data_IF_043566158786
#
_entry.id   IF_043566158786
#
_cell.length_a   1.000
_cell.length_b   1.000
_cell.length_c   1.000
_cell.angle_alpha   90.00
_cell.angle_beta   90.00
_cell.angle_gamma   90.00
#
_symmetry.space_group_name_H-M   'P 1'
#
loop_
_entity.id
_entity.type
_entity.pdbx_description
1 polymer ?
#
# COMPACT_ATOMS: atom_id res chain seq x y z
N UNK A 1 24.02 -17.21 23.24
CA UNK A 1 22.95 -16.55 22.73
C UNK A 1 22.10 -17.52 22.02
N UNK A 2 20.54 -17.27 22.02
CA UNK A 2 19.57 -17.84 20.81
C UNK A 2 19.65 -17.73 19.39
N UNK A 3 19.72 -18.71 18.57
CA UNK A 3 19.63 -18.44 17.29
C UNK A 3 18.82 -17.34 17.05
N UNK A 4 18.68 -16.34 15.72
CA UNK A 4 17.77 -15.11 15.45
C UNK A 4 17.10 -16.39 14.93
N UNK A 5 15.37 -15.01 14.33
CA UNK A 5 14.81 -16.33 13.80
C UNK A 5 15.08 -16.35 12.19
N UNK A 6 15.92 -15.41 11.54
CA UNK A 6 16.39 -15.89 10.42
C UNK A 6 17.12 -17.04 10.67
N UNK A 7 18.21 -17.16 11.60
CA UNK A 7 18.87 -18.37 12.06
C UNK A 7 18.23 -19.69 12.22
N UNK A 8 17.43 -19.34 12.50
CA UNK A 8 16.48 -20.99 13.42
C UNK A 8 15.60 -21.49 11.83
N UNK A 9 15.10 -20.73 10.94
CA UNK A 9 13.77 -20.64 9.76
C UNK A 9 14.79 -21.01 8.37
N UNK A 10 15.68 -20.26 8.53
CA UNK A 10 16.16 -20.21 6.89
C UNK A 10 16.94 -21.75 6.41
N UNK A 11 17.42 -22.59 6.91
CA UNK A 11 17.50 -23.63 6.58
C UNK A 11 16.78 -24.49 5.45
N UNK A 12 15.52 -24.62 7.08
CA UNK A 12 14.19 -25.71 6.32
C UNK A 12 13.62 -25.17 5.24
N UNK A 13 13.39 -23.38 5.26
CA UNK A 13 12.90 -23.03 4.23
C UNK A 13 13.65 -22.85 2.87
N UNK A 14 14.66 -22.91 3.08
CA UNK A 14 15.62 -23.26 1.75
C UNK A 14 15.57 -24.82 1.17
N UNK A 15 15.51 -25.80 2.43
CA UNK A 15 15.40 -27.62 1.59
C UNK A 15 13.64 -27.62 1.37
N UNK A 16 12.99 -27.06 1.27
CA UNK A 16 11.57 -26.96 1.23
C UNK A 16 11.55 -25.84 0.13
N UNK A 17 12.52 -25.39 -0.60
CA UNK A 17 12.38 -24.77 -2.00
C UNK A 17 11.61 -23.07 -2.06
N UNK A 18 11.85 -22.79 -0.33
CA UNK A 18 11.46 -21.68 -0.44
C UNK A 18 12.94 -20.11 -0.74
N UNK A 19 12.98 -19.04 -0.44
CA UNK A 19 14.10 -18.31 -0.58
C UNK A 19 13.73 -16.95 0.70
N UNK A 20 14.43 -17.55 1.68
CA UNK A 20 14.14 -16.50 3.07
C UNK A 20 14.88 -15.37 2.92
N UNK A 21 14.51 -14.35 3.25
CA UNK A 21 15.11 -12.72 3.07
C UNK A 21 15.41 -12.35 4.74
N UNK A 22 16.67 -11.88 5.15
CA UNK A 22 16.89 -11.62 6.41
C UNK A 22 16.28 -9.97 6.92
N UNK A 23 15.43 -10.17 7.95
CA UNK A 23 14.77 -8.62 8.09
C UNK A 23 15.42 -8.15 9.37
N UNK A 24 15.54 -6.86 8.93
CA UNK A 24 15.55 -5.67 10.28
C UNK A 24 15.22 -5.70 11.38
N UNK A 25 16.24 -6.11 12.69
CA UNK A 25 14.78 -6.47 13.88
C UNK A 25 14.45 -4.37 14.10
N UNK A 26 13.13 -4.69 14.95
CA UNK A 26 12.10 -3.77 14.92
C UNK A 26 12.77 -2.81 15.85
N UNK A 27 13.95 -2.77 16.88
CA UNK A 27 14.63 -1.80 17.66
C UNK A 27 15.99 -0.70 16.76
N UNK A 28 16.02 -1.19 15.68
CA UNK A 28 16.94 -0.90 14.87
C UNK A 28 16.68 0.52 14.52
N UNK A 29 17.41 1.61 14.21
CA UNK A 29 17.08 3.01 13.82
C UNK A 29 16.51 3.34 12.21
N UNK A 30 15.78 1.96 11.67
CA UNK A 30 15.78 2.32 9.91
C UNK A 30 14.41 2.25 9.75
N UNK A 31 13.81 3.20 9.04
CA UNK A 31 12.37 3.32 8.36
C UNK A 31 12.22 1.87 7.97
N UNK A 32 10.67 1.41 8.56
CA UNK A 32 10.60 -0.20 8.42
C UNK A 32 11.23 -1.00 8.68
N UNK A 33 12.12 -0.98 10.24
CA UNK A 33 12.82 -2.20 10.44
C UNK A 33 11.43 -2.74 11.41
N UNK A 34 11.75 -4.38 11.28
CA UNK A 34 10.85 -5.62 11.62
C UNK A 34 10.16 -6.31 10.30
N UNK A 35 10.06 -4.86 9.01
CA UNK A 35 9.17 -5.16 7.97
C UNK A 35 9.73 -5.17 7.22
N UNK A 36 11.26 -4.90 7.00
CA UNK A 36 11.89 -4.90 6.06
C UNK A 36 13.34 -5.57 5.56
N UNK A 37 13.41 -6.32 4.22
CA UNK A 37 14.80 -6.58 4.22
C UNK A 37 16.28 -5.81 4.90
N UNK A 38 17.76 -6.85 5.23
CA UNK A 38 18.50 -5.84 6.11
C UNK A 38 19.79 -5.52 4.94
N UNK A 39 18.93 -5.75 3.65
CA UNK A 39 19.51 -5.90 2.54
C UNK A 39 19.13 -5.09 1.07
N UNK A 40 19.70 -3.88 0.38
CA UNK A 40 19.36 -3.24 -1.24
C UNK A 40 19.29 -4.45 -1.81
N UNK A 41 18.41 -4.00 -3.17
CA UNK A 41 17.98 -5.34 -4.11
C UNK A 41 17.83 -6.67 -3.70
N UNK A 42 17.22 -6.97 -2.86
CA UNK A 42 16.61 -7.90 -1.99
C UNK A 42 15.69 -8.64 -3.26
N UNK A 43 15.07 -8.05 -4.13
CA UNK A 43 14.25 -8.43 -5.44
C UNK A 43 14.73 -9.67 -6.25
N UNK A 44 15.56 -9.91 -6.22
CA UNK A 44 16.26 -10.38 -7.26
C UNK A 44 16.10 -11.93 -6.80
N UNK A 45 16.07 -12.09 -5.49
CA UNK A 45 15.56 -13.13 -4.75
C UNK A 45 14.39 -14.14 -4.46
N UNK A 46 13.41 -12.95 -5.33
CA UNK A 46 12.20 -13.23 -5.90
C UNK A 46 12.40 -14.26 -7.34
N UNK A 47 13.41 -14.20 -7.67
CA UNK A 47 14.35 -15.34 -8.92
C UNK A 47 15.33 -16.17 -9.13
N UNK A 48 16.05 -15.79 -7.60
CA UNK A 48 16.98 -16.18 -7.37
C UNK A 48 17.43 -17.01 -6.02
N UNK A 49 17.83 -18.19 -6.07
CA UNK A 49 18.14 -18.57 -4.37
C UNK A 49 19.72 -17.78 -3.93
N UNK A 50 19.34 -17.78 -2.44
CA UNK A 50 20.30 -17.41 -1.75
C UNK A 50 21.57 -18.21 -1.74
N UNK A 51 22.26 -17.88 -1.36
CA UNK A 51 23.43 -18.98 -1.55
C UNK A 51 24.35 -19.10 -0.16
N UNK A 52 24.27 -20.40 0.24
CA UNK A 52 25.18 -20.25 1.71
C UNK A 52 25.62 -19.53 2.00
N UNK A 53 26.53 -19.05 1.48
CA UNK A 53 27.54 -18.00 2.36
C UNK A 53 26.52 -17.02 2.75
N UNK A 54 25.52 -16.47 1.50
CA UNK A 54 24.21 -15.18 2.25
C UNK A 54 23.23 -15.73 3.54
N UNK A 55 23.63 -16.91 3.70
CA UNK A 55 22.41 -17.87 4.72
C UNK A 55 23.24 -17.82 5.77
N UNK A 56 24.27 -18.34 5.42
CA UNK A 56 25.45 -18.19 6.97
C UNK A 56 25.54 -16.90 7.41
N UNK A 57 26.37 -15.96 6.48
CA UNK A 57 26.21 -14.73 7.08
C UNK A 57 25.03 -14.08 8.20
N UNK A 58 23.96 -13.99 7.20
CA UNK A 58 23.02 -13.23 8.14
C UNK A 58 22.43 -14.27 9.37
N UNK A 59 22.85 -15.57 9.06
CA UNK A 59 22.60 -16.35 10.55
C UNK A 59 23.28 -16.19 11.40
N UNK A 60 24.60 -15.40 11.77
CA UNK A 60 25.44 -15.18 12.62
C UNK A 60 25.09 -14.03 13.16
N UNK A 61 24.43 -13.01 12.33
CA UNK A 61 23.37 -11.36 12.83
C UNK A 61 22.80 -12.36 13.81
N UNK A 62 22.78 -11.31 15.26
CA UNK A 62 21.84 -11.23 15.90
C UNK A 62 20.50 -10.78 15.84
N UNK A 63 19.57 -11.13 16.16
CA UNK A 63 18.48 -10.74 16.72
C UNK A 63 17.33 -10.48 15.06
N UNK A 64 18.17 -10.62 14.02
CA UNK A 64 17.60 -11.07 12.92
C UNK A 64 16.70 -11.56 12.20
N UNK A 65 15.37 -11.08 11.60
CA UNK A 65 13.75 -11.72 11.51
C UNK A 65 14.39 -12.35 10.40
N UNK A 66 12.98 -13.01 9.81
CA UNK A 66 12.60 -13.60 8.61
C UNK A 66 11.42 -13.45 7.70
N UNK A 67 11.99 -13.31 6.56
CA UNK A 67 10.79 -13.22 5.62
C UNK A 67 10.69 -14.11 4.68
N UNK A 68 9.89 -14.72 3.89
CA UNK A 68 10.43 -14.96 2.05
C UNK A 68 10.22 -14.18 1.70
N UNK A 69 10.85 -14.27 0.12
CA UNK A 69 10.55 -13.51 -1.26
C UNK A 69 9.70 -14.08 -2.00
N UNK A 70 8.38 -13.46 -2.46
CA UNK A 70 7.41 -14.06 -3.30
C UNK A 70 7.98 -13.88 -4.58
N UNK A 71 7.17 -14.92 -5.16
CA UNK A 71 7.38 -15.47 -6.52
C UNK A 71 8.59 -16.10 -7.25
N UNK A 72 9.40 -16.64 -5.86
CA UNK A 72 10.58 -17.77 -6.04
C UNK A 72 9.72 -18.91 -6.37
N UNK A 73 9.97 -19.71 -7.18
CA UNK A 73 9.54 -21.02 -7.39
C UNK A 73 7.77 -21.03 -7.72
N UNK A 74 7.49 -19.56 -7.99
CA UNK A 74 6.42 -19.52 -7.71
C UNK A 74 4.88 -19.25 -6.52
N UNK A 75 5.77 -19.24 -5.37
CA UNK A 75 5.46 -19.03 -3.96
C UNK A 75 4.84 -17.70 -4.72
N UNK A 76 3.06 -17.53 -4.32
CA UNK A 76 2.45 -16.29 -3.64
C UNK A 76 1.70 -16.76 -2.79
N UNK A 77 1.08 -15.66 -2.27
CA UNK A 77 0.35 -15.05 -1.05
C UNK A 77 -0.72 -13.95 -1.12
N UNK A 78 -1.54 -14.06 -0.63
CA UNK A 78 -2.94 -13.51 -0.37
C UNK A 78 -2.91 -12.86 0.84
N UNK A 79 -2.57 -11.51 0.93
CA UNK A 79 -2.63 -11.06 2.45
C UNK A 79 -3.87 -9.99 2.58
N UNK A 80 -4.75 -10.64 3.61
CA UNK A 80 -5.68 -9.64 4.01
C UNK A 80 -5.60 -9.31 5.07
N UNK A 81 -5.41 -7.43 4.75
CA UNK A 81 -5.17 -6.66 5.80
C UNK A 81 -6.68 -6.14 6.13
N UNK A 82 -7.83 -6.54 5.37
CA UNK A 82 -9.14 -5.92 5.52
C UNK A 82 -9.80 -6.26 7.01
N UNK A 83 -11.23 -5.79 6.91
CA UNK A 83 -12.20 -6.28 7.84
C UNK A 83 -12.47 -7.67 8.16
N UNK A 84 -12.71 -8.51 9.65
CA UNK A 84 -12.62 -9.82 9.43
C UNK A 84 -14.02 -10.63 8.53
N UNK A 85 -14.48 -10.00 8.20
CA UNK A 85 -15.87 -9.69 7.48
C UNK A 85 -15.85 -10.55 6.19
N UNK A 86 -14.37 -9.81 5.47
CA UNK A 86 -13.83 -9.81 3.83
C UNK A 86 -13.28 -11.39 4.21
N UNK A 87 -12.70 -12.56 5.23
CA UNK A 87 -11.77 -13.08 5.25
C UNK A 87 -12.18 -14.16 4.56
N UNK A 88 -13.73 -14.82 5.19
CA UNK A 88 -13.99 -16.30 4.90
C UNK A 88 -14.67 -16.21 3.35
N UNK A 89 -15.37 -14.80 2.80
CA UNK A 89 -15.72 -14.87 1.51
C UNK A 89 -14.71 -14.91 0.58
N UNK A 90 -13.35 -14.66 0.59
CA UNK A 90 -12.11 -14.57 -0.07
C UNK A 90 -11.70 -16.01 0.24
N UNK A 91 -11.37 -16.58 1.53
CA UNK A 91 -11.01 -18.43 1.03
C UNK A 91 -12.22 -18.77 0.63
N UNK A 92 -13.10 -18.81 0.52
CA UNK A 92 -14.40 -19.33 -0.07
C UNK A 92 -14.30 -19.94 -1.44
N UNK A 93 -13.57 -18.66 -2.51
CA UNK A 93 -13.36 -19.15 -3.52
C UNK A 93 -11.82 -19.22 -4.07
N UNK A 94 -10.95 -19.10 -3.31
CA UNK A 94 -9.47 -19.90 -3.63
C UNK A 94 -9.44 -21.34 -3.26
N UNK A 95 -7.95 -22.18 -3.44
CA UNK A 95 -7.58 -23.25 -3.03
C UNK A 95 -7.85 -22.84 -1.23
N UNK A 96 -8.02 -24.56 -0.85
CA UNK A 96 -7.56 -24.87 0.65
C UNK A 96 -6.48 -23.92 0.89
N UNK A 97 -6.87 -22.96 2.30
CA UNK A 97 -5.66 -22.44 2.94
C UNK A 97 -4.80 -23.13 3.82
N UNK A 98 -4.02 -23.82 3.30
CA UNK A 98 -3.49 -25.35 4.00
C UNK A 98 -2.39 -24.78 5.26
N UNK A 99 -1.69 -23.37 4.65
CA UNK A 99 -0.56 -22.43 5.12
C UNK A 99 -0.75 -21.12 5.52
N UNK A 100 -1.11 -21.11 6.72
CA UNK A 100 -1.84 -19.48 7.16
C UNK A 100 -1.01 -18.82 8.32
N UNK A 101 -0.17 -17.40 7.97
CA UNK A 101 -0.09 -16.70 9.63
C UNK A 101 -0.69 -15.57 9.44
N UNK A 102 -1.09 -15.32 10.62
CA UNK A 102 -1.31 -13.70 11.77
C UNK A 102 -0.17 -12.94 12.28
N UNK A 103 -0.07 -11.61 11.82
CA UNK A 103 0.84 -10.54 11.90
C UNK A 103 -0.14 -10.14 13.21
N UNK A 104 -0.20 -8.37 13.01
CA UNK A 104 -1.10 -7.47 13.72
C UNK A 104 -2.64 -7.58 13.85
N UNK A 105 -2.83 -8.10 12.41
CA UNK A 105 -4.45 -8.47 12.22
C UNK A 105 -4.53 -9.00 10.60
N UNK A 106 -5.42 -9.79 10.17
CA UNK A 106 -6.06 -9.93 9.38
C UNK A 106 -5.07 -11.55 9.23
N UNK A 107 -4.99 -12.34 7.85
CA UNK A 107 -4.11 -12.75 7.73
C UNK A 107 -3.35 -12.91 6.38
N UNK A 108 -2.30 -13.66 6.65
CA UNK A 108 -1.87 -14.15 4.88
C UNK A 108 -2.00 -15.57 4.63
N UNK A 109 -2.39 -15.83 3.78
CA UNK A 109 -2.31 -16.96 3.11
C UNK A 109 -1.38 -17.89 1.82
N UNK A 110 -1.00 -18.69 1.89
CA UNK A 110 0.20 -18.81 1.10
C UNK A 110 -0.44 -20.05 0.53
N UNK A 111 0.39 -20.20 -1.14
CA UNK A 111 -0.17 -21.01 -2.61
C UNK A 111 0.82 -20.75 -3.69
N UNK A 112 0.88 -21.74 -4.85
CA UNK A 112 1.59 -21.90 -5.52
C UNK A 112 0.92 -21.12 -6.71
N UNK A 113 2.08 -20.64 -7.55
CA UNK A 113 1.71 -20.56 -8.88
C UNK A 113 2.59 -21.13 -9.89
N UNK A 114 1.83 -21.67 -10.77
CA UNK A 114 2.41 -22.19 -12.02
C UNK A 114 2.91 -21.62 -12.90
N UNK A 115 2.64 -20.02 -13.25
CA UNK A 115 2.50 -19.31 -14.18
C UNK A 115 2.62 -18.26 -13.47
N UNK A 116 3.33 -17.25 -14.47
CA UNK A 116 3.57 -15.62 -13.67
C UNK A 116 2.67 -14.54 -13.53
N UNK A 117 2.50 -14.56 -12.43
CA UNK A 117 1.15 -13.81 -11.72
C UNK A 117 2.55 -12.56 -11.22
N UNK A 118 1.35 -11.01 -11.62
CA UNK A 118 1.79 -10.43 -10.80
C UNK A 118 1.31 -9.29 -9.63
N UNK A 119 2.25 -8.66 -8.59
CA UNK A 119 1.37 -8.50 -7.49
C UNK A 119 0.78 -7.20 -7.78
N UNK A 120 -0.32 -7.24 -6.41
CA UNK A 120 -1.46 -6.12 -6.99
C UNK A 120 -1.77 -6.01 -5.81
N UNK A 121 -1.97 -4.37 -5.44
CA UNK A 121 -2.60 -3.94 -4.17
C UNK A 121 -4.29 -3.50 -4.81
N UNK A 122 -4.87 -4.14 -4.05
CA UNK A 122 -6.59 -3.86 -3.93
C UNK A 122 -7.10 -3.16 -2.66
N UNK A 123 -7.72 -2.11 -3.00
CA UNK A 123 -7.91 -1.31 -2.16
C UNK A 123 -9.54 -0.84 -2.40
N UNK A 124 -10.46 -0.61 -0.75
CA UNK A 124 -11.69 -0.12 -1.56
C UNK A 124 -11.66 1.52 -2.26
N UNK A 125 -13.06 1.71 -2.25
CA UNK A 125 -13.31 3.28 -2.69
C UNK A 125 -12.31 4.50 -1.74
N UNK A 126 -12.36 4.16 -0.29
CA UNK A 126 -11.84 4.95 0.23
C UNK A 126 -10.38 5.07 0.61
N UNK A 127 -9.82 4.12 -0.15
CA UNK A 127 -7.96 3.85 -0.32
C UNK A 127 -7.60 2.99 0.56
N UNK A 128 -8.45 2.47 1.73
CA UNK A 128 -8.14 1.54 2.58
C UNK A 128 -7.99 -0.19 1.72
N UNK A 129 -6.66 -0.52 2.29
CA UNK A 129 -6.07 -1.72 1.77
C UNK A 129 -7.28 -2.71 2.37
N UNK A 130 -7.91 -4.08 1.30
CA UNK A 130 -8.29 -4.91 1.58
C UNK A 130 -7.56 -6.31 1.26
N UNK A 131 -6.79 -6.07 0.69
CA UNK A 131 -6.04 -7.55 0.09
C UNK A 131 -4.87 -6.89 -0.65
N UNK A 132 -3.84 -7.73 -0.38
CA UNK A 132 -2.69 -7.18 -0.87
C UNK A 132 -1.98 -8.77 -1.58
N UNK A 133 -2.34 -8.89 -3.12
CA UNK A 133 -2.08 -10.43 -3.77
C UNK A 133 -0.27 -10.39 -4.01
N UNK A 134 0.25 -10.76 -3.01
CA UNK A 134 1.91 -11.04 -2.94
C UNK A 134 2.74 -11.92 -3.93
N UNK A 135 3.01 -11.25 -5.21
CA UNK A 135 3.89 -12.71 -6.29
C UNK A 135 5.60 -11.67 -6.75
N UNK A 136 5.77 -11.93 -7.18
CA UNK A 136 7.53 -11.39 -8.02
C UNK A 136 7.22 -10.22 -7.27
N UNK A 137 8.77 -9.69 -6.72
CA UNK A 137 9.22 -8.53 -6.31
C UNK A 137 8.81 -7.97 -4.97
N UNK A 138 8.25 -9.32 -4.63
CA UNK A 138 6.85 -8.28 -3.28
C UNK A 138 7.79 -9.64 -2.06
N UNK A 139 7.97 -9.24 -0.67
CA UNK A 139 8.07 -10.38 0.16
C UNK A 139 7.06 -10.39 1.43
N UNK A 140 6.74 -11.07 2.45
CA UNK A 140 5.92 -11.18 3.35
C UNK A 140 6.83 -11.71 4.52
N UNK A 141 7.00 -11.09 5.67
CA UNK A 141 7.40 -11.29 6.86
C UNK A 141 6.79 -12.78 7.44
N UNK A 142 7.34 -13.26 8.36
CA UNK A 142 6.94 -14.76 8.88
C UNK A 142 7.90 -14.85 9.84
N UNK A 143 6.76 -15.58 11.20
CA UNK A 143 6.72 -16.15 12.18
C UNK A 143 8.13 -17.30 12.35
N UNK A 144 9.22 -16.96 13.02
CA UNK A 144 9.26 -15.86 14.17
C UNK A 144 9.21 -15.04 14.53
N UNK A 145 9.34 -13.86 13.23
CA UNK A 145 9.74 -12.49 13.36
C UNK A 145 8.99 -11.98 14.49
N UNK A 146 9.47 -10.43 14.95
CA UNK A 146 8.75 -9.47 15.59
C UNK A 146 8.41 -8.75 14.74
N UNK A 147 6.88 -8.51 15.39
CA UNK A 147 5.87 -7.59 14.21
C UNK A 147 6.24 -6.54 14.91
N UNK A 148 6.53 -4.92 14.68
CA UNK A 148 6.73 -4.24 14.81
C UNK A 148 6.07 -3.10 16.22
N UNK A 149 4.37 -3.20 15.40
CA UNK A 149 3.80 -2.70 16.03
C UNK A 149 3.32 -3.17 17.64
N UNK A 150 2.84 -4.22 17.85
CA UNK A 150 3.08 -5.78 18.67
C UNK A 150 3.58 -5.85 19.41
N UNK A 151 5.09 -5.67 19.14
CA UNK A 151 6.29 -6.48 19.82
C UNK A 151 5.91 -8.16 20.38
N UNK A 152 5.29 -8.85 19.67
CA UNK A 152 5.34 -10.08 19.73
C UNK A 152 5.46 -10.67 18.42
N UNK A 153 6.05 -11.90 18.49
CA UNK A 153 6.03 -12.74 17.34
C UNK A 153 4.66 -12.58 15.95
N UNK A 154 5.01 -12.53 14.80
CA UNK A 154 4.24 -13.37 13.71
C UNK A 154 3.59 -15.02 14.56
N UNK A 155 2.50 -15.23 14.11
CA UNK A 155 2.50 -16.83 14.81
C UNK A 155 1.59 -17.70 13.18
N UNK A 156 1.63 -19.00 13.31
CA UNK A 156 1.05 -19.83 12.41
C UNK A 156 -0.30 -19.99 12.90
N UNK A 157 -1.17 -19.71 12.00
CA UNK A 157 -2.96 -19.95 12.30
C UNK A 157 -3.17 -21.55 12.29
N UNK A 158 -2.43 -22.18 11.06
CA UNK A 158 -2.28 -23.35 10.35
C UNK A 158 -1.73 -23.98 11.34
N UNK A 159 -1.59 -25.30 10.79
CA UNK A 159 -0.79 -26.73 12.13
C UNK A 159 -0.08 -26.43 11.02
N UNK A 160 0.06 -26.74 9.42
CA UNK A 160 1.02 -26.66 8.52
C UNK A 160 1.74 -25.21 8.47
N UNK A 161 3.52 -25.50 8.29
CA UNK A 161 4.04 -24.35 8.41
C UNK A 161 4.95 -24.01 6.76
N UNK A 162 5.29 -23.08 7.04
CA UNK A 162 6.42 -22.93 5.60
C UNK A 162 7.94 -23.71 5.50
N UNK A 163 7.63 -23.92 7.51
CA UNK A 163 8.79 -24.31 7.57
C UNK A 163 8.83 -26.31 7.32
N UNK A 164 7.64 -26.90 7.22
CA UNK A 164 7.67 -28.33 7.32
C UNK A 164 6.65 -28.65 6.05
N UNK A 165 5.89 -27.32 5.20
CA UNK A 165 5.54 -27.83 3.70
C UNK A 165 6.25 -27.88 2.64
N UNK A 166 6.73 -28.32 1.82
CA UNK A 166 7.24 -28.34 0.25
C UNK A 166 6.84 -27.01 -0.30
N UNK A 167 7.42 -26.25 -1.26
CA UNK A 167 6.71 -25.18 -2.04
C UNK A 167 6.03 -25.92 -3.30
N UNK A 168 6.16 -27.24 -3.44
CA UNK A 168 5.77 -27.96 -4.74
C UNK A 168 4.58 -28.42 -3.94
N UNK A 169 4.28 -28.61 -2.54
CA UNK A 169 2.95 -29.25 -1.84
C UNK A 169 1.81 -28.56 -1.92
N UNK A 170 2.20 -26.77 -1.66
CA UNK A 170 1.20 -25.34 -1.47
C UNK A 170 0.31 -25.61 -2.47
N UNK A 171 -1.40 -25.93 -2.42
CA UNK A 171 -2.48 -25.21 -3.08
C UNK A 171 -1.91 -24.47 -4.40
N UNK A 172 -2.21 -25.13 -5.47
CA UNK A 172 -2.09 -24.03 -7.06
C UNK A 172 -2.94 -23.11 -6.94
N UNK A 173 -2.95 -21.88 -7.36
CA UNK A 173 -3.65 -20.65 -6.89
C UNK A 173 -3.52 -20.77 -8.69
N UNK A 174 -4.59 -20.23 -9.11
CA UNK A 174 -5.19 -20.00 -11.06
C UNK A 174 -5.51 -18.66 -10.85
N UNK A 175 -5.14 -18.00 -12.45
CA UNK A 175 -5.89 -16.96 -12.77
C UNK A 175 -7.33 -17.09 -12.59
N UNK A 176 -8.09 -18.17 -12.80
CA UNK A 176 -9.25 -18.18 -12.53
C UNK A 176 -10.08 -17.69 -10.73
N UNK A 177 -9.20 -18.73 -10.19
CA UNK A 177 -8.96 -18.44 -8.59
C UNK A 177 -8.97 -16.79 -8.03
N UNK A 178 -8.04 -16.18 -8.70
CA UNK A 178 -7.66 -14.70 -9.14
C UNK A 178 -9.08 -13.54 -9.09
N UNK A 179 -9.51 -13.99 -10.70
CA UNK A 179 -10.43 -13.57 -10.97
C UNK A 179 -11.98 -13.54 -10.15
N UNK A 180 -12.09 -14.64 -9.48
CA UNK A 180 -13.26 -14.81 -8.53
C UNK A 180 -12.97 -14.18 -7.34
N UNK A 181 -11.33 -14.47 -6.64
CA UNK A 181 -11.44 -13.15 -5.64
C UNK A 181 -11.45 -12.02 -5.84
N UNK A 182 -11.33 -11.55 -7.06
CA UNK A 182 -11.30 -9.91 -7.97
C UNK A 182 -12.98 -9.72 -7.36
N UNK A 183 -14.08 -10.83 -7.94
CA UNK A 183 -15.08 -10.33 -8.03
C UNK A 183 -15.88 -10.35 -6.74
N UNK A 184 -15.18 -11.16 -5.63
CA UNK A 184 -15.70 -10.79 -4.25
C UNK A 184 -15.07 -9.51 -3.76
N UNK A 185 -14.00 -8.97 -3.78
CA UNK A 185 -13.01 -7.65 -3.93
C UNK A 185 -14.49 -6.76 -4.35
N UNK A 186 -15.10 -7.07 -5.66
CA UNK A 186 -15.57 -5.74 -5.93
C UNK A 186 -17.27 -5.90 -4.87
N UNK A 187 -17.85 -6.37 -4.74
CA UNK A 187 -18.94 -6.35 -3.88
C UNK A 187 -18.22 -5.74 -2.38
N UNK A 188 -17.22 -5.87 -1.91
CA UNK A 188 -16.41 -5.29 -0.81
C UNK A 188 -15.69 -3.66 -1.38
N UNK A 189 -16.04 -3.04 -2.60
CA UNK A 189 -16.11 -1.86 -2.84
C UNK A 189 -14.20 -1.71 -3.37
N UNK A 190 -13.98 -2.76 -4.05
CA UNK A 190 -12.67 -2.58 -4.88
C UNK A 190 -13.18 -2.48 -6.13
N UNK A 191 -12.99 -0.94 -6.54
CA UNK A 191 -13.28 -0.65 -7.96
C UNK A 191 -12.26 -0.82 -8.37
N UNK A 192 -12.43 -1.24 -9.56
CA UNK A 192 -10.65 -1.37 -10.77
C UNK A 192 -10.73 -0.06 -11.43
N UNK A 193 -9.90 0.93 -10.52
CA UNK A 193 -9.14 2.22 -10.84
C UNK A 193 -7.97 1.95 -11.74
N UNK A 194 -8.48 2.20 -13.03
CA UNK A 194 -7.20 1.62 -13.79
C UNK A 194 -6.22 2.33 -13.83
N UNK A 195 -5.52 2.11 -13.06
CA UNK A 195 -3.95 2.43 -13.02
C UNK A 195 -3.49 1.74 -14.42
N UNK A 196 -3.80 3.09 -15.54
CA UNK A 196 -2.94 3.23 -16.60
C UNK A 196 -1.49 3.40 -16.25
N UNK A 197 -0.87 3.07 -16.99
CA UNK A 197 0.72 2.52 -16.98
C UNK A 197 1.26 3.74 -17.31
N UNK A 198 2.25 4.25 -16.22
CA UNK A 198 3.30 5.13 -16.17
C UNK A 198 3.96 4.50 -17.27
N UNK A 199 4.95 5.13 -18.53
CA UNK A 199 5.47 4.73 -19.54
C UNK A 199 5.09 3.92 -21.06
N UNK A 200 4.70 5.25 -21.09
CA UNK A 200 5.39 5.07 -23.07
C UNK A 200 4.84 4.70 -23.86
N UNK A 201 3.93 5.18 -25.21
CA UNK A 201 4.06 5.11 -26.36
C UNK A 201 2.50 4.49 -27.46
N UNK A 202 2.17 5.81 -27.81
CA UNK A 202 1.41 5.50 -29.28
C UNK A 202 -0.45 5.07 -29.22
N UNK A 203 -1.23 6.24 -29.16
CA UNK A 203 -1.92 6.22 -30.26
C UNK A 203 -2.97 5.15 -30.65
N UNK A 204 -4.19 4.83 -29.92
CA UNK A 204 -5.17 4.84 -31.04
C UNK A 204 -6.75 4.72 -30.23
N UNK A 205 -7.81 5.59 -31.17
CA UNK A 205 -9.00 6.11 -30.67
C UNK A 205 -10.05 4.76 -30.66
N UNK A 206 -11.03 4.99 -30.26
CA UNK A 206 -12.30 4.38 -30.08
C UNK A 206 -13.41 4.48 -29.27
N UNK A 207 -14.31 5.47 -29.29
CA UNK A 207 -15.97 5.59 -28.70
C UNK A 207 -16.43 4.52 -27.49
N UNK A 208 -17.51 5.51 -27.10
CA UNK A 208 -17.84 5.48 -25.79
C UNK A 208 -19.62 4.65 -25.80
N UNK A 209 -19.42 4.50 -25.09
CA UNK A 209 -20.71 4.16 -24.42
C UNK A 209 -21.31 4.46 -22.58
N UNK A 210 -22.27 4.70 -22.08
CA UNK A 210 -22.49 5.95 -21.29
C UNK A 210 -23.10 5.48 -19.62
N UNK A 211 -22.64 6.28 -18.80
CA UNK A 211 -23.77 5.99 -17.43
C UNK A 211 -22.94 5.88 -16.13
N UNK A 212 -21.90 6.15 -15.84
CA UNK A 212 -21.27 5.88 -14.73
C UNK A 212 -19.85 6.82 -14.13
N UNK A 213 -19.74 7.89 -14.15
CA UNK A 213 -18.44 8.18 -14.43
C UNK A 213 -18.38 9.88 -14.33
N UNK A 214 -19.11 10.44 -13.42
CA UNK A 214 -19.02 12.48 -13.19
C UNK A 214 -18.33 12.31 -12.17
N UNK A 215 -18.77 11.63 -10.98
CA UNK A 215 -17.78 12.05 -9.95
C UNK A 215 -16.59 12.37 -9.55
N UNK A 216 -15.95 10.50 -9.91
CA UNK A 216 -14.71 10.30 -10.18
C UNK A 216 -13.74 10.98 -11.41
N UNK A 217 -14.56 11.06 -12.30
CA UNK A 217 -13.90 12.68 -13.61
C UNK A 217 -13.88 13.75 -13.11
N UNK A 218 -14.82 14.05 -12.02
CA UNK A 218 -14.55 15.49 -11.91
C UNK A 218 -13.48 15.36 -10.44
N UNK A 219 -12.99 14.83 -10.14
CA UNK A 219 -11.81 14.53 -8.56
C UNK A 219 -10.76 14.58 -9.40
N UNK A 220 -10.56 14.16 -10.73
CA UNK A 220 -9.39 13.90 -11.68
C UNK A 220 -9.40 15.29 -12.56
N UNK A 221 -10.19 15.96 -12.73
CA UNK A 221 -10.19 17.49 -13.44
C UNK A 221 -9.87 18.15 -12.41
N UNK A 222 -10.06 18.37 -11.16
CA UNK A 222 -10.06 19.37 -10.26
C UNK A 222 -8.16 18.92 -10.00
N UNK A 223 -7.91 17.71 -9.94
CA UNK A 223 -6.45 17.83 -9.33
C UNK A 223 -5.48 18.09 -10.45
N UNK A 224 -5.92 18.00 -12.17
CA UNK A 224 -5.13 17.95 -12.98
C UNK A 224 -4.99 19.54 -13.08
N UNK A 225 -6.06 20.04 -12.95
CA UNK A 225 -6.42 21.77 -13.04
C UNK A 225 -5.18 22.04 -12.14
N UNK A 226 -5.46 21.65 -11.16
CA UNK A 226 -4.60 22.33 -9.61
C UNK A 226 -3.32 22.41 -9.81
N UNK A 227 -2.81 21.40 -10.23
CA UNK A 227 -1.16 20.73 -10.71
C UNK A 227 -0.86 22.00 -12.06
N UNK A 228 -1.93 21.89 -12.73
CA UNK A 228 -1.40 22.80 -14.07
C UNK A 228 -1.48 24.29 -13.35
N UNK A 229 -2.37 24.46 -12.07
CA UNK A 229 -2.21 26.20 -11.95
C UNK A 229 -2.07 25.97 -10.49
N UNK A 230 -0.79 25.69 -9.63
CA UNK A 230 -0.40 25.74 -8.22
C UNK A 230 -0.98 26.89 -7.81
N UNK A 231 -0.75 28.28 -8.33
CA UNK A 231 -0.85 29.37 -8.21
C UNK A 231 -1.96 29.78 -7.93
N UNK A 232 -2.92 29.42 -8.38
CA UNK A 232 -4.28 29.25 -8.09
C UNK A 232 -5.06 29.22 -6.43
N UNK A 233 -4.37 28.18 -6.32
CA UNK A 233 -4.42 27.66 -4.91
C UNK A 233 -3.71 27.32 -3.97
N UNK A 234 -2.61 27.14 -3.68
CA UNK A 234 -1.44 26.89 -2.84
C UNK A 234 -1.57 27.87 -2.26
N UNK A 235 -1.41 29.52 -2.63
CA UNK A 235 -1.58 30.12 -1.47
C UNK A 235 -2.73 30.27 -0.36
N UNK A 236 -3.82 30.02 -1.19
CA UNK A 236 -5.08 30.07 -0.35
C UNK A 236 -5.15 28.62 0.86
N UNK A 237 -4.30 27.95 0.88
CA UNK A 237 -4.05 26.89 1.84
C UNK A 237 -3.04 27.56 3.27
N UNK A 238 -2.57 28.98 3.02
CA UNK A 238 -2.31 29.82 4.31
C UNK A 238 -1.03 28.95 5.37
N UNK A 239 -0.71 27.39 4.53
CA UNK A 239 0.34 27.00 5.69
C UNK A 239 1.41 27.81 5.99
N UNK A 240 2.08 27.32 6.85
CA UNK A 240 3.13 27.59 7.94
C UNK A 240 4.54 27.66 7.08
N UNK A 241 4.93 28.65 6.91
CA UNK A 241 6.78 29.01 6.60
C UNK A 241 6.17 28.82 4.35
N UNK A 242 4.68 28.82 4.15
CA UNK A 242 4.51 28.50 2.32
C UNK A 242 5.51 30.17 2.09
N UNK A 243 5.92 29.58 0.96
CA UNK A 243 7.00 30.25 -0.15
C UNK A 243 6.97 29.95 -1.42
N UNK A 244 7.06 30.90 -2.26
CA UNK A 244 7.49 30.28 -4.01
C UNK A 244 8.64 30.00 -4.51
N UNK A 245 8.64 29.03 -5.21
CA UNK A 245 10.79 28.89 -5.67
C UNK A 245 10.08 28.63 -7.11
N UNK A 246 10.35 29.42 -8.19
CA UNK A 246 10.26 29.70 -9.04
C UNK A 246 8.94 29.13 -9.58
N UNK A 247 8.70 27.79 -10.43
CA UNK A 247 7.26 27.73 -10.57
C UNK A 247 6.66 27.00 -9.97
N UNK A 248 7.73 26.42 -8.45
CA UNK A 248 6.97 25.55 -7.43
C UNK A 248 6.79 25.73 -6.11
N UNK A 249 6.21 25.64 -5.46
CA UNK A 249 5.94 25.84 -4.10
C UNK A 249 6.40 25.18 -3.46
N UNK A 250 6.90 25.45 -1.89
CA UNK A 250 6.75 24.76 -0.62
C UNK A 250 6.34 25.58 0.67
N UNK A 251 6.00 24.54 1.77
CA UNK A 251 5.53 24.88 3.06
C UNK A 251 5.42 23.81 3.75
N UNK A 252 5.06 24.11 4.98
CA UNK A 252 5.56 23.29 5.93
C UNK A 252 3.97 22.62 6.11
N UNK A 253 4.45 20.87 6.06
CA UNK A 253 3.79 20.55 6.65
C UNK A 253 2.51 20.16 7.70
N UNK A 254 1.44 21.12 8.24
CA UNK A 254 1.37 21.38 9.69
C UNK A 254 0.30 20.25 10.42
N UNK A 255 -0.01 19.07 9.60
CA UNK A 255 -0.99 18.09 9.95
C UNK A 255 0.18 16.76 10.61
N UNK A 256 1.76 16.84 9.62
CA UNK A 256 2.19 15.67 10.16
C UNK A 256 3.15 15.92 12.02
N UNK A 257 3.49 15.18 12.32
CA UNK A 257 4.00 16.03 13.57
C UNK A 257 5.46 15.87 12.92
N UNK A 258 6.46 16.26 14.12
CA UNK A 258 7.98 16.85 14.06
C UNK A 258 8.50 15.47 14.55
N UNK A 259 9.32 14.99 13.47
CA UNK A 259 10.06 14.27 13.41
C UNK A 259 11.30 14.28 14.63
N UNK A 260 11.72 15.45 15.00
CA UNK A 260 12.63 15.66 15.55
C UNK A 260 11.95 17.21 16.71
N UNK A 261 10.89 16.88 17.26
CA UNK A 261 10.17 17.32 18.05
C UNK A 261 9.96 19.39 17.60
N UNK A 262 10.37 19.81 17.04
CA UNK A 262 10.74 21.63 16.95
C UNK A 262 8.61 21.82 17.00
N UNK A 263 8.63 23.16 17.25
CA UNK A 263 7.17 23.67 17.03
C UNK A 263 7.15 24.10 15.67
N UNK A 264 5.73 24.00 15.12
CA UNK A 264 5.80 24.53 13.82
C UNK A 264 6.05 25.25 12.63
N UNK A 265 6.64 26.44 13.31
CA UNK A 265 7.56 27.71 13.01
C UNK A 265 8.71 27.57 12.82
N UNK A 266 9.52 26.69 13.57
CA UNK A 266 10.40 26.30 13.23
C UNK A 266 11.21 24.82 12.40
N UNK A 267 10.52 24.64 11.78
CA UNK A 267 9.95 23.24 11.25
C UNK A 267 10.47 23.78 9.65
N UNK A 268 11.64 22.94 8.93
CA UNK A 268 11.86 22.75 7.06
C UNK A 268 10.62 22.68 6.75
N UNK A 269 10.61 23.53 5.59
CA UNK A 269 9.62 23.40 4.57
C UNK A 269 9.36 22.23 3.43
N UNK A 270 9.54 21.39 4.08
CA UNK A 270 9.16 19.82 3.18
C UNK A 270 8.18 19.48 2.83
N UNK A 271 7.05 19.70 2.67
CA UNK A 271 6.13 19.82 1.81
C UNK A 271 6.77 20.17 0.39
N UNK A 272 6.05 20.25 -0.66
CA UNK A 272 6.98 20.30 -2.30
C UNK A 272 5.83 20.10 -3.35
N UNK A 273 5.76 21.48 -3.62
CA UNK A 273 4.14 21.19 -4.88
C UNK A 273 5.32 21.71 -6.46
N UNK A 274 4.71 20.83 -7.13
CA UNK A 274 5.10 20.97 -8.32
C UNK A 274 3.92 20.97 -9.51
N UNK A 275 4.38 20.80 -10.63
CA UNK A 275 3.46 20.63 -11.73
C UNK A 275 3.19 19.15 -11.83
N UNK A 276 4.51 18.20 -11.81
CA UNK A 276 4.86 16.85 -11.75
C UNK A 276 4.16 16.24 -10.57
N UNK A 277 3.82 16.79 -9.07
CA UNK A 277 3.21 15.99 -8.11
C UNK A 277 3.74 16.63 -7.08
N UNK A 278 2.76 16.79 -5.88
CA UNK A 278 3.44 17.32 -4.37
C UNK A 278 4.00 15.84 -3.69
N UNK A 279 4.73 16.16 -3.00
CA UNK A 279 5.63 15.41 -1.97
C UNK A 279 6.53 16.08 -0.81
N UNK A 280 5.20 15.36 0.15
CA UNK A 280 6.47 16.16 1.71
C UNK A 280 8.12 15.02 1.94
N UNK A 281 8.60 15.77 1.87
CA UNK A 281 10.11 14.61 2.30
C UNK A 281 10.33 14.79 3.21
N UNK A 282 9.22 15.00 4.92
CA UNK A 282 9.33 14.83 6.10
C UNK A 282 8.89 13.74 6.39
N UNK A 283 7.66 13.11 5.15
CA UNK A 283 7.67 11.88 5.95
C UNK A 283 7.97 10.51 4.72
N UNK A 284 8.84 10.49 4.04
CA UNK A 284 9.70 10.01 3.50
C UNK A 284 8.85 10.25 2.16
N UNK A 285 8.89 9.41 0.86
CA UNK A 285 8.41 9.94 -0.53
C UNK A 285 6.87 9.74 -0.71
N UNK A 286 6.53 10.16 0.05
CA UNK A 286 4.72 10.11 0.45
C UNK A 286 4.29 11.19 -0.51
N UNK A 287 3.48 10.85 -2.02
CA UNK A 287 2.75 11.62 -3.04
C UNK A 287 1.66 11.79 -2.50
N UNK A 288 1.43 13.32 -2.51
CA UNK A 288 0.10 13.50 -2.51
C UNK A 288 -0.63 14.21 -3.67
N UNK A 289 -2.06 13.81 -3.89
CA UNK A 289 -3.16 14.58 -4.42
C UNK A 289 -3.50 16.09 -4.03
N UNK A 290 -3.27 17.24 -5.07
CA UNK A 290 -4.43 18.09 -4.84
C UNK A 290 -5.15 18.17 -3.21
N UNK A 291 -6.13 17.54 -3.89
CA UNK A 291 -7.18 16.87 -3.11
C UNK A 291 -6.99 16.91 -1.55
N UNK A 292 -6.15 15.87 -1.57
CA UNK A 292 -5.51 15.11 -0.04
C UNK A 292 -4.60 16.21 0.66
N UNK A 293 -3.71 17.23 0.11
CA UNK A 293 -3.44 18.31 0.32
C UNK A 293 -4.43 19.14 0.93
N UNK A 294 -5.53 19.17 0.61
CA UNK A 294 -6.70 20.40 1.15
C UNK A 294 -7.30 19.40 2.32
N UNK A 295 -7.36 17.99 2.00
CA UNK A 295 -8.14 17.18 3.10
C UNK A 295 -7.04 17.16 4.35
N UNK A 296 -5.53 17.40 4.42
CA UNK A 296 -4.69 17.63 5.71
C UNK A 296 -4.87 18.71 6.07
N UNK A 297 -4.41 19.47 5.20
CA UNK A 297 -4.20 20.91 5.73
C UNK A 297 -5.64 21.86 6.28
N UNK A 298 -6.93 21.58 5.96
CA UNK A 298 -7.93 21.70 6.09
C UNK A 298 -9.12 21.18 7.02
N UNK A 299 -8.41 19.95 7.08
CA UNK A 299 -9.18 18.72 8.10
C UNK A 299 -10.89 18.73 7.82
N UNK A 300 -10.84 18.79 6.30
CA UNK A 300 -11.93 18.43 6.17
C UNK A 300 -12.47 17.25 5.14
N UNK A 301 -13.39 17.02 4.65
CA UNK A 301 -13.95 15.73 3.54
C UNK A 301 -13.08 15.93 2.42
N UNK A 302 -12.75 14.72 1.17
CA UNK A 302 -13.17 14.97 0.28
C UNK A 302 -14.01 15.71 -0.49
N UNK A 303 -15.30 15.47 -0.26
CA UNK A 303 -16.01 16.00 -0.87
C UNK A 303 -16.07 17.91 -0.91
N UNK A 304 -15.57 18.58 0.85
CA UNK A 304 -15.43 19.78 0.91
C UNK A 304 -14.24 19.89 0.29
N UNK A 305 -13.59 18.80 0.44
CA UNK A 305 -12.44 19.43 -0.58
C UNK A 305 -12.23 19.91 -1.82
N UNK A 306 -13.28 19.33 -2.74
CA UNK A 306 -13.72 19.31 -4.27
C UNK A 306 -14.60 20.42 -3.91
N UNK A 307 -15.16 21.02 -3.32
CA UNK A 307 -15.96 22.22 -3.73
C UNK A 307 -15.08 23.32 -3.70
N UNK A 308 -14.30 23.29 -2.54
CA UNK A 308 -13.12 24.12 -1.93
C UNK A 308 -12.43 24.58 -3.14
N UNK A 309 -11.65 23.34 -3.98
CA UNK A 309 -10.88 23.47 -4.61
C UNK A 309 -11.33 23.96 -6.02
N UNK A 310 -12.15 22.77 -6.74
CA UNK A 310 -12.97 23.47 -7.83
C UNK A 310 -12.90 25.15 -8.67
N UNK A 311 -13.64 25.98 -7.72
CA UNK A 311 -13.48 27.35 -8.54
C UNK A 311 -12.45 27.80 -8.05
N UNK A 312 -11.42 27.77 -7.68
CA UNK A 312 -10.02 27.95 -7.41
C UNK A 312 -9.06 27.84 -9.04
N UNK A 313 -9.46 26.68 -9.39
CA UNK A 313 -8.53 26.18 -10.42
C UNK A 313 -9.86 26.11 -11.96
N UNK A 314 -10.72 26.79 -11.94
CA UNK A 314 -11.55 27.34 -12.79
C UNK A 314 -12.65 25.87 -13.57
N UNK A 315 -12.92 25.20 -12.49
CA UNK A 315 -13.16 23.72 -12.87
C UNK A 315 -14.53 24.06 -12.42
N UNK A 316 -15.86 23.80 -13.43
CA UNK A 316 -17.16 23.96 -12.60
C UNK A 316 -17.73 23.16 -12.08
N UNK A 317 -18.51 23.25 -11.87
CA UNK A 317 -19.59 22.18 -10.59
C UNK A 317 -20.63 22.07 -10.86
N UNK A 318 -20.96 22.05 -12.66
CA UNK A 318 -22.14 22.92 -12.88
C UNK A 318 -23.35 21.32 -13.32
N UNK A 319 -23.29 20.75 -12.40
CA UNK A 319 -24.46 19.70 -12.10
C UNK A 319 -24.96 19.54 -10.77
N UNK A 320 -26.24 19.88 -11.10
CA UNK A 320 -27.68 20.01 -10.17
C UNK A 320 -27.37 18.65 -9.66
N UNK A 321 -27.11 17.72 -10.55
CA UNK A 321 -26.97 16.61 -9.87
C UNK A 321 -25.67 15.75 -8.71
N UNK A 322 -24.81 16.78 -9.24
CA UNK A 322 -23.33 16.87 -8.27
C UNK A 322 -23.32 17.82 -7.03
N UNK A 323 -24.30 18.49 -6.85
CA UNK A 323 -24.27 19.86 -5.61
C UNK A 323 -25.19 18.96 -4.78
N UNK A 324 -26.48 18.39 -5.85
CA UNK A 324 -27.07 17.45 -4.65
C UNK A 324 -26.14 16.02 -4.04
N UNK A 325 -25.23 15.37 -4.72
CA UNK A 325 -24.76 14.38 -4.31
C UNK A 325 -24.05 15.00 -2.94
N UNK A 326 -23.22 15.94 -3.22
CA UNK A 326 -22.42 16.60 -2.49
C UNK A 326 -23.15 16.93 -0.92
N UNK A 327 -24.26 17.74 -1.24
CA UNK A 327 -25.49 17.84 -0.45
C UNK A 327 -25.67 16.38 0.68
N UNK A 328 -26.34 15.57 -0.11
CA UNK A 328 -26.45 13.81 0.13
C UNK A 328 -25.65 13.41 1.22
N UNK A 329 -24.09 13.51 0.58
CA UNK A 329 -23.35 13.32 1.31
C UNK A 329 -22.97 13.77 2.96
N UNK A 330 -23.24 14.97 2.93
CA UNK A 330 -22.44 15.90 3.94
C UNK A 330 -24.45 15.64 4.91
N UNK A 331 -25.63 15.38 4.62
CA UNK A 331 -26.90 15.02 5.31
C UNK A 331 -26.71 13.59 6.10
N UNK A 332 -25.70 12.50 5.50
CA UNK A 332 -25.19 11.33 5.67
C UNK A 332 -24.53 11.35 7.17
N UNK A 333 -23.08 12.46 6.78
CA UNK A 333 -22.21 12.15 7.90
C UNK A 333 -22.38 12.94 9.10
N UNK A 334 -23.86 13.78 8.92
CA UNK A 334 -24.05 14.37 9.97
C UNK A 334 -25.24 13.61 11.03
N UNK A 335 -25.89 12.48 10.32
CA UNK A 335 -26.92 11.39 11.17
C UNK A 335 -25.45 10.80 11.74
N UNK A 336 -24.11 10.56 11.56
CA UNK A 336 -23.20 9.62 12.16
C UNK A 336 -22.58 9.85 13.58
N UNK A 337 -22.74 11.48 13.64
CA UNK A 337 -22.48 12.46 15.17
C UNK A 337 -23.24 12.38 15.73
N UNK A 338 -24.69 12.16 15.62
CA UNK A 338 -25.46 12.37 16.43
C UNK A 338 -25.99 11.21 17.31
#
# INVERSE_FOLDING_TARGET
MPKSPFAQTAPSLIALGYSPLPILPPDVPKLGAGKAPALSRWQKYCNEAPTSFFVAGYSRAPAMGVGVATGFGGLVAVDIDGHDAIIDPILSVLPPAVVVKIGRKGLTAFYRSIVPMKSRPYNDANGIRLLYFLSGGRQTVIPPSIHPDTGHPYYWWSDATLEDTPLEALPVLTHEHRAAMEEILRSFGWTLLERRQSCGGAVEQSVASPGGSDAASLFRAVNDAALANLAAWVPALELKRWFRAGSSFKAVAEWRPSSTGRALHLRKPNLSFKSDGIVDFGDGPKGYTPIDVVVEARRVTNAEALLWLAPLVGVPLDDPEDAALAIRIIAVAKKKKA
#
